data_IF_585865207505
#
_entry.id   IF_585865207505
#
_cell.length_a   1.000
_cell.length_b   1.000
_cell.length_c   1.000
_cell.angle_alpha   90.00
_cell.angle_beta   90.00
_cell.angle_gamma   90.00
#
_symmetry.space_group_name_H-M   'P 1'
#
loop_
_entity.id
_entity.type
_entity.pdbx_description
1 polymer ?
#
# COMPACT_ATOMS: atom_id res chain seq x y z
N UNK A 1 -4.53 -7.50 2.41
CA UNK A 1 -4.67 -8.25 3.62
C UNK A 1 -6.13 -9.10 4.04
N UNK A 2 -5.46 -10.72 4.24
CA UNK A 2 -6.72 -11.38 4.80
C UNK A 2 -7.33 -10.94 5.89
N UNK A 3 -8.31 -11.33 6.07
CA UNK A 3 -9.38 -11.40 7.48
C UNK A 3 -8.43 -12.18 8.28
N UNK A 4 -8.42 -11.80 9.76
CA UNK A 4 -7.83 -12.51 10.91
C UNK A 4 -8.70 -13.87 10.64
N UNK A 5 -7.46 -15.03 10.77
CA UNK A 5 -7.97 -16.26 10.89
C UNK A 5 -8.68 -17.14 11.54
N UNK A 6 -8.38 -16.52 13.12
CA UNK A 6 -8.36 -17.58 14.06
C UNK A 6 -8.65 -16.45 15.19
N UNK A 7 -10.07 -17.05 16.16
CA UNK A 7 -10.07 -16.58 17.65
C UNK A 7 -9.02 -17.69 18.45
N UNK A 8 -8.10 -17.07 18.81
CA UNK A 8 -7.51 -18.30 20.32
C UNK A 8 -8.45 -17.14 21.49
N UNK A 9 -9.06 -17.98 22.66
CA UNK A 9 -9.78 -17.79 23.43
C UNK A 9 -9.87 -16.25 23.82
N UNK A 10 -8.78 -15.17 23.40
CA UNK A 10 -8.33 -13.52 24.05
C UNK A 10 -7.88 -13.09 22.81
N UNK A 11 -7.44 -13.90 21.63
CA UNK A 11 -6.52 -12.68 20.89
C UNK A 11 -6.79 -13.52 19.34
N UNK A 12 -6.93 -12.26 18.24
CA UNK A 12 -7.31 -12.23 16.77
C UNK A 12 -5.35 -12.17 16.35
N UNK A 13 -5.48 -13.76 15.77
CA UNK A 13 -4.71 -13.92 14.64
C UNK A 13 -4.69 -13.87 12.95
N UNK A 14 -4.07 -13.06 12.60
CA UNK A 14 -3.98 -12.50 11.21
C UNK A 14 -3.08 -11.84 10.22
N UNK A 15 -2.71 -11.51 9.23
CA UNK A 15 -1.71 -10.55 8.46
C UNK A 15 -1.82 -9.29 9.37
N UNK A 16 -0.36 -8.95 9.19
CA UNK A 16 -0.17 -7.72 9.63
C UNK A 16 -0.63 -6.10 9.55
N UNK A 17 -1.26 -6.66 8.17
CA UNK A 17 -2.48 -5.40 7.73
C UNK A 17 -3.67 -5.50 8.07
N UNK A 18 -4.22 -6.97 8.21
CA UNK A 18 -5.39 -6.64 8.63
C UNK A 18 -5.40 -6.37 10.67
N UNK A 19 -4.61 -7.02 11.35
CA UNK A 19 -4.22 -6.05 12.99
C UNK A 19 -3.88 -4.87 12.76
N UNK A 20 -3.35 -4.16 11.72
CA UNK A 20 -3.15 -2.56 11.14
C UNK A 20 -4.68 -2.29 11.20
N UNK A 21 -5.15 -2.84 10.54
CA UNK A 21 -7.03 -1.87 10.38
C UNK A 21 -7.54 -2.15 11.25
N UNK A 22 -7.59 -3.32 11.99
CA UNK A 22 -8.22 -3.62 13.19
C UNK A 22 -7.66 -2.80 14.60
N UNK A 23 -6.89 -2.17 14.45
CA UNK A 23 -5.89 -1.31 15.73
C UNK A 23 -6.24 -0.07 14.88
N UNK A 24 -6.06 0.58 14.01
CA UNK A 24 -6.46 1.74 13.40
C UNK A 24 -7.20 2.93 14.12
N UNK A 25 -6.44 4.26 14.04
CA UNK A 25 -7.16 5.41 15.03
C UNK A 25 -8.64 5.45 14.28
N UNK A 26 -10.01 5.48 15.36
CA UNK A 26 -11.36 5.41 14.62
C UNK A 26 -11.47 6.77 13.80
N UNK A 27 -10.50 8.41 13.89
CA UNK A 27 -10.79 9.11 13.25
C UNK A 27 -10.12 8.60 11.75
N UNK A 28 -9.41 8.23 10.97
CA UNK A 28 -8.32 7.62 10.17
C UNK A 28 -10.01 6.76 9.81
N UNK A 29 -10.46 6.61 10.20
CA UNK A 29 -12.09 5.38 9.44
C UNK A 29 -13.20 6.64 8.96
N UNK A 30 -12.79 7.89 9.23
CA UNK A 30 -13.59 8.99 8.65
C UNK A 30 -13.33 9.48 6.86
N UNK A 31 -12.00 9.44 6.61
CA UNK A 31 -11.45 9.69 5.44
C UNK A 31 -10.74 8.19 4.69
N UNK A 32 -10.79 7.16 5.31
CA UNK A 32 -10.48 6.19 4.03
C UNK A 32 -11.13 5.78 3.41
N UNK A 33 -10.66 4.78 2.59
CA UNK A 33 -11.39 4.20 1.65
C UNK A 33 -10.72 2.55 1.72
N UNK A 34 -11.21 1.19 1.90
CA UNK A 34 -12.31 1.28 1.98
C UNK A 34 -12.74 1.19 3.58
N UNK A 35 -13.97 0.99 3.56
CA UNK A 35 -14.48 0.97 4.96
C UNK A 35 -13.89 -0.63 5.79
N UNK A 36 -13.53 -0.40 7.03
CA UNK A 36 -13.11 -1.28 7.90
C UNK A 36 -13.99 -3.02 7.54
N UNK A 37 -15.22 -2.92 7.48
CA UNK A 37 -15.69 -4.45 7.16
C UNK A 37 -15.01 -4.74 5.45
N UNK A 38 -15.31 -3.67 5.07
CA UNK A 38 -14.94 -4.38 3.31
C UNK A 38 -13.23 -4.69 3.14
N UNK A 39 -12.12 -3.84 3.98
CA UNK A 39 -10.89 -4.00 3.93
C UNK A 39 -10.46 -5.60 4.43
N UNK A 40 -11.60 -5.85 5.69
CA UNK A 40 -11.26 -7.20 5.93
C UNK A 40 -11.67 -8.32 5.47
N UNK A 41 -12.84 -8.03 4.65
CA UNK A 41 -13.19 -9.61 3.45
C UNK A 41 -11.88 -10.30 2.95
N UNK A 42 -12.36 -11.82 3.72
CA UNK A 42 -11.18 -12.81 2.76
C UNK A 42 -11.69 -13.36 1.59
N UNK A 43 -12.62 -12.74 0.81
CA UNK A 43 -12.92 -13.22 -0.65
C UNK A 43 -12.10 -12.02 -1.49
N UNK A 44 -11.29 -11.80 -2.60
CA UNK A 44 -10.21 -11.14 -2.95
C UNK A 44 -11.68 -10.64 -4.08
N UNK A 45 -12.21 -11.13 -4.96
CA UNK A 45 -12.73 -10.75 -5.60
C UNK A 45 -14.11 -9.81 -5.22
N UNK A 46 -14.83 -10.27 -4.36
CA UNK A 46 -15.83 -9.67 -3.82
C UNK A 46 -14.87 -8.04 -2.99
N UNK A 47 -13.86 -8.79 -2.38
CA UNK A 47 -13.31 -7.59 -2.23
C UNK A 47 -12.94 -6.18 -2.50
N UNK A 48 -12.61 -6.51 -3.71
CA UNK A 48 -11.91 -5.69 -5.06
C UNK A 48 -13.18 -5.14 -5.69
N UNK A 49 -14.44 -5.72 -5.85
CA UNK A 49 -15.67 -5.16 -6.49
C UNK A 49 -15.90 -4.15 -5.21
N UNK A 50 -15.85 -4.46 -4.18
CA UNK A 50 -16.55 -3.63 -3.22
C UNK A 50 -15.73 -2.25 -2.78
N UNK A 51 -14.43 -2.60 -2.88
CA UNK A 51 -13.60 -1.29 -2.80
C UNK A 51 -13.58 -0.37 -3.83
N UNK A 52 -13.86 -0.25 -5.02
CA UNK A 52 -14.17 0.21 -5.96
C UNK A 52 -15.19 0.79 -5.87
N UNK A 53 -16.58 0.45 -5.76
CA UNK A 53 -17.87 1.01 -5.48
C UNK A 53 -17.63 1.80 -4.13
N UNK A 54 -17.00 1.46 -2.88
CA UNK A 54 -16.75 2.42 -2.13
C UNK A 54 -16.45 4.04 -2.92
N UNK A 55 -15.14 3.66 -3.57
CA UNK A 55 -14.28 4.51 -3.82
C UNK A 55 -14.90 5.18 -4.72
N UNK A 56 -15.68 4.84 -5.76
CA UNK A 56 -16.10 5.77 -6.81
C UNK A 56 -17.13 6.76 -6.37
N UNK A 57 -17.40 6.85 -5.07
CA UNK A 57 -18.34 7.75 -3.95
C UNK A 57 -17.20 8.90 -3.95
N UNK A 58 -16.20 8.43 -3.71
CA UNK A 58 -15.38 9.79 -2.36
C UNK A 58 -14.42 10.51 -3.45
N UNK A 59 -14.04 11.15 -3.02
CA UNK A 59 -12.53 11.99 -3.72
C UNK A 59 -11.26 11.30 -3.02
N UNK A 60 -10.78 10.74 -4.15
CA UNK A 60 -9.31 10.24 -3.42
C UNK A 60 -8.49 10.83 -3.90
N UNK A 61 -7.87 11.18 -3.03
CA UNK A 61 -6.45 11.92 -3.13
C UNK A 61 -5.17 11.14 -3.44
N UNK A 62 -5.15 9.91 -2.31
CA UNK A 62 -4.08 9.08 -2.29
C UNK A 62 -4.39 7.53 -2.47
N UNK A 63 -3.65 7.01 -2.88
CA UNK A 63 -3.38 5.46 -2.76
C UNK A 63 -2.24 4.62 -1.73
N UNK A 64 -2.51 3.82 -1.50
CA UNK A 64 -1.81 3.27 -0.90
C UNK A 64 -1.76 1.07 -0.96
N UNK A 65 -0.45 1.15 -1.51
CA UNK A 65 -0.88 -0.63 -1.46
C UNK A 65 0.30 -1.15 -2.57
N UNK A 66 0.30 -2.58 -2.61
CA UNK A 66 1.23 -3.51 -3.57
C UNK A 66 0.53 -3.00 -4.65
N UNK A 67 1.75 -2.50 -5.53
CA UNK A 67 1.43 -1.87 -7.50
C UNK A 67 0.40 -3.46 -8.17
N UNK A 68 0.76 -4.16 -7.54
CA UNK A 68 -0.19 -5.63 -8.71
C UNK A 68 -1.72 -5.98 -8.04
N UNK A 69 -1.75 -5.53 -6.87
CA UNK A 69 -3.07 -5.60 -6.31
C UNK A 69 -4.05 -4.78 -6.51
N UNK A 70 -3.28 -3.06 -6.27
CA UNK A 70 -3.80 -1.79 -6.42
C UNK A 70 -4.80 -2.02 -8.58
N UNK A 71 -3.39 -1.78 -9.31
CA UNK A 71 -3.94 -2.31 -10.41
C UNK A 71 -5.48 -2.70 -10.74
N UNK A 72 -5.44 -4.16 -10.04
CA UNK A 72 -7.18 -5.12 -10.32
C UNK A 72 -7.59 -4.22 -9.50
N UNK A 73 -7.75 -3.28 -8.29
CA UNK A 73 -8.65 -2.88 -8.24
C UNK A 73 -8.78 -1.22 -9.05
N UNK A 74 -7.82 -0.44 -9.61
CA UNK A 74 -8.23 0.67 -10.58
C UNK A 74 -8.76 0.21 -11.84
N UNK A 75 -8.36 -0.79 -11.77
CA UNK A 75 -9.25 -1.66 -13.67
C UNK A 75 -10.54 -2.05 -13.21
N UNK A 76 -11.05 -2.47 -11.91
CA UNK A 76 -12.48 -2.38 -11.28
C UNK A 76 -13.44 -0.93 -11.69
N UNK A 77 -12.34 0.22 -11.18
CA UNK A 77 -12.84 1.39 -10.71
C UNK A 77 -13.41 1.96 -11.96
N UNK A 78 -12.26 1.78 -13.41
CA UNK A 78 -12.47 2.13 -14.89
C UNK A 78 -13.38 1.26 -15.45
N UNK A 79 -13.78 -0.01 -15.38
CA UNK A 79 -14.90 -0.68 -15.64
C UNK A 79 -16.02 0.08 -15.16
N UNK A 80 -16.24 -0.07 -13.81
CA UNK A 80 -17.45 0.26 -12.91
C UNK A 80 -18.22 1.98 -13.13
N UNK A 81 -17.04 2.54 -13.55
CA UNK A 81 -17.11 4.48 -14.32
C UNK A 81 -17.24 4.12 -15.66
N UNK A 82 -17.20 3.51 -16.30
CA UNK A 82 -16.95 3.79 -17.70
C UNK A 82 -15.61 4.72 -18.22
N UNK A 83 -14.98 5.51 -17.02
CA UNK A 83 -13.62 6.08 -17.45
C UNK A 83 -12.95 6.05 -18.43
N UNK A 84 -12.15 6.83 -19.08
CA UNK A 84 -11.11 6.59 -19.99
C UNK A 84 -9.76 6.31 -19.43
N UNK A 85 -9.84 7.28 -17.91
CA UNK A 85 -8.69 8.13 -17.22
C UNK A 85 -9.23 7.94 -15.81
N UNK A 86 -8.29 7.81 -14.59
CA UNK A 86 -8.53 7.90 -13.10
C UNK A 86 -8.68 9.11 -12.71
N UNK A 87 -8.10 10.49 -13.84
CA UNK A 87 -8.74 11.88 -12.95
C UNK A 87 -10.06 12.21 -13.72
N UNK A 88 -10.71 11.33 -14.79
CA UNK A 88 -12.37 11.72 -14.72
C UNK A 88 -13.09 11.48 -13.75
N UNK A 89 -12.59 10.15 -13.04
CA UNK A 89 -13.60 9.52 -11.05
C UNK A 89 -12.52 10.12 -10.37
N UNK A 90 -11.32 10.34 -10.34
CA UNK A 90 -11.05 11.24 -9.16
C UNK A 90 -9.53 12.51 -9.44
N UNK A 91 -10.33 13.79 -9.44
CA UNK A 91 -9.44 14.76 -10.27
C UNK A 91 -9.05 15.54 -9.44
N UNK A 92 -8.49 15.07 -7.81
CA UNK A 92 -7.42 15.46 -7.12
C UNK A 92 -6.56 14.13 -6.46
N UNK A 93 -6.59 13.14 -7.43
CA UNK A 93 -5.46 12.02 -7.65
C UNK A 93 -3.92 12.56 -7.64
N UNK A 94 -3.34 12.80 -6.33
CA UNK A 94 -1.74 13.12 -6.66
C UNK A 94 -1.08 12.50 -6.11
N UNK A 95 -0.74 11.07 -5.20
CA UNK A 95 0.00 10.11 -5.14
C UNK A 95 -0.11 8.67 -4.82
N UNK A 96 0.81 7.93 -4.93
CA UNK A 96 0.97 6.37 -4.86
C UNK A 96 1.45 6.27 -4.02
N UNK A 97 1.59 5.61 -2.73
CA UNK A 97 2.37 4.74 -2.04
C UNK A 97 2.35 3.47 -2.25
N UNK A 98 3.28 2.86 -2.60
CA UNK A 98 3.79 1.83 -3.10
C UNK A 98 5.01 0.82 -2.66
N UNK A 99 4.80 -0.53 -2.15
CA UNK A 99 6.26 -1.47 -1.51
C UNK A 99 5.37 -2.90 -2.05
N UNK A 100 6.26 -3.30 -1.30
CA UNK A 100 6.29 -4.71 -1.45
C UNK A 100 6.55 -5.73 -2.40
N UNK A 101 6.63 -4.70 -3.60
CA UNK A 101 7.52 -5.75 -4.80
C UNK A 101 7.74 -4.16 -5.68
N UNK A 102 8.57 -4.76 -6.53
CA UNK A 102 9.13 -3.71 -7.59
C UNK A 102 8.26 -2.94 -8.35
N UNK A 103 8.01 -1.38 -8.01
CA UNK A 103 7.13 -1.35 -8.99
C UNK A 103 7.54 -0.55 -10.64
N UNK A 104 8.97 -0.98 -11.29
CA UNK A 104 9.16 -0.63 -12.29
C UNK A 104 8.08 -1.80 -13.46
N UNK A 105 8.18 -2.78 -13.38
CA UNK A 105 7.31 -3.56 -14.27
C UNK A 105 6.00 -3.28 -14.32
N UNK A 106 5.45 -2.70 -13.72
CA UNK A 106 3.80 -1.77 -13.48
C UNK A 106 3.97 -0.88 -13.61
N UNK A 107 4.71 0.43 -13.61
CA UNK A 107 4.92 1.67 -13.98
C UNK A 107 4.15 2.47 -15.40
N UNK A 108 4.54 1.64 -16.62
CA UNK A 108 3.55 2.15 -17.57
C UNK A 108 1.61 1.85 -17.82
N UNK A 109 1.54 0.63 -16.90
CA UNK A 109 0.34 0.52 -16.33
C UNK A 109 -0.04 1.42 -15.55
N UNK A 110 0.32 1.90 -14.92
CA UNK A 110 -0.24 3.34 -14.16
C UNK A 110 0.34 4.84 -14.63
N UNK A 111 1.01 4.57 -15.41
CA UNK A 111 1.09 6.20 -16.29
C UNK A 111 -0.03 6.31 -17.71
N UNK A 112 -0.30 4.72 -18.19
CA UNK A 112 -2.23 4.78 -18.97
C UNK A 112 -3.62 5.14 -18.23
N UNK A 113 -3.12 4.44 -17.19
CA UNK A 113 -4.32 4.52 -16.13
C UNK A 113 -4.60 6.53 -15.63
N UNK A 114 -3.65 6.80 -15.02
CA UNK A 114 -3.59 8.08 -14.45
C UNK A 114 -2.06 9.22 -15.56
N UNK A 115 -2.99 10.17 -15.95
CA UNK A 115 -2.41 11.00 -17.47
C UNK A 115 -1.86 12.61 -16.04
N UNK A 116 -2.56 12.66 -14.73
CA UNK A 116 -1.92 13.84 -14.00
C UNK A 116 0.18 13.46 -14.30
N UNK A 117 0.47 15.00 -14.77
CA UNK A 117 1.85 15.17 -14.56
C UNK A 117 2.04 15.52 -13.40
N UNK A 118 1.35 15.94 -12.10
CA UNK A 118 1.27 16.13 -10.90
C UNK A 118 1.60 14.42 -9.80
N UNK A 119 1.25 13.61 -10.74
CA UNK A 119 0.79 11.95 -10.31
C UNK A 119 2.21 12.04 -9.33
N UNK A 120 2.67 11.94 -8.28
CA UNK A 120 4.20 11.14 -7.72
C UNK A 120 3.65 9.48 -6.98
N UNK A 121 4.84 9.07 -7.63
CA UNK A 121 4.80 7.44 -6.84
C UNK A 121 6.13 7.48 -5.52
N UNK A 122 5.65 7.50 -4.83
CA UNK A 122 6.28 7.22 -3.80
C UNK A 122 6.48 5.37 -3.51
N UNK A 123 7.88 4.95 -3.22
CA UNK A 123 7.85 3.68 -3.06
C UNK A 123 7.86 3.73 -0.99
N UNK A 124 7.96 2.54 -0.26
CA UNK A 124 7.90 2.62 1.14
C UNK A 124 8.87 0.99 1.25
N UNK A 125 9.03 0.88 1.94
CA UNK A 125 9.56 -0.33 2.45
C UNK A 125 9.00 -0.73 3.97
N UNK A 126 8.37 -1.77 3.98
CA UNK A 126 7.80 -2.12 5.33
C UNK A 126 8.09 -3.49 5.39
N UNK A 127 8.16 -4.69 6.37
CA UNK A 127 8.16 -5.63 6.73
C UNK A 127 7.04 -6.07 8.06
N UNK A 128 6.97 -7.47 8.42
CA UNK A 128 6.22 -7.96 9.60
C UNK A 128 6.84 -6.80 10.89
N UNK A 129 8.52 -6.89 10.45
CA UNK A 129 9.57 -6.73 11.91
C UNK A 129 9.08 -4.99 12.37
N UNK A 130 8.92 -4.42 11.15
CA UNK A 130 8.72 -3.19 11.30
C UNK A 130 8.30 -2.04 9.81
N UNK A 131 8.30 -1.02 9.89
CA UNK A 131 8.75 0.17 9.01
C UNK A 131 10.01 0.99 8.92
N UNK A 132 10.67 0.30 7.65
CA UNK A 132 12.10 0.89 7.37
C UNK A 132 12.34 1.74 6.62
N UNK A 133 11.45 2.36 5.38
CA UNK A 133 11.72 3.04 4.61
C UNK A 133 10.93 3.86 3.90
N UNK A 134 11.20 4.99 3.59
CA UNK A 134 9.99 5.78 2.87
C UNK A 134 10.68 6.40 1.55
N UNK A 135 10.21 6.43 0.47
CA UNK A 135 11.50 7.90 -0.39
C UNK A 135 10.23 9.06 -0.39
N UNK A 136 10.57 10.42 0.43
CA UNK A 136 10.49 11.22 1.02
C UNK A 136 11.11 12.83 -0.31
N UNK A 137 11.73 12.23 -1.37
CA UNK A 137 12.36 13.19 -2.32
C UNK A 137 11.58 12.63 -3.97
N UNK A 138 10.31 13.10 -4.75
CA UNK A 138 9.53 12.49 -5.79
C UNK A 138 10.95 12.27 -6.49
N UNK A 139 11.67 13.35 -6.47
CA UNK A 139 12.94 13.40 -7.65
C UNK A 139 14.44 13.05 -7.30
N UNK A 140 13.98 11.77 -6.44
CA UNK A 140 15.26 10.59 -5.61
C UNK A 140 14.62 9.48 -5.73
N UNK A 141 15.27 8.56 -6.26
CA UNK A 141 14.86 7.10 -6.03
C UNK A 141 14.91 6.38 -4.60
N UNK A 142 15.91 6.77 -4.00
CA UNK A 142 16.42 6.67 -2.64
C UNK A 142 15.54 6.62 -1.44
N UNK A 143 15.10 5.85 -0.39
CA UNK A 143 14.39 5.71 0.24
C UNK A 143 15.30 6.35 1.86
N UNK A 144 14.77 7.02 2.65
CA UNK A 144 15.19 7.69 3.90
C UNK A 144 15.06 6.36 4.59
N UNK A 145 16.15 6.21 5.49
CA UNK A 145 15.94 4.73 6.22
C UNK A 145 15.55 5.46 7.99
N UNK A 146 14.42 4.96 8.87
CA UNK A 146 13.42 5.15 9.24
C UNK A 146 14.22 5.11 10.88
N UNK A 147 15.62 5.45 11.33
CA UNK A 147 16.51 5.18 12.10
C UNK A 147 15.83 5.54 13.71
N UNK A 148 14.32 6.12 13.88
CA UNK A 148 13.89 6.74 15.11
C UNK A 148 12.43 6.04 15.34
N UNK A 149 12.70 4.79 14.76
CA UNK A 149 11.20 3.64 14.65
C UNK A 149 10.92 2.59 15.70
N UNK A 150 11.92 2.63 16.43
CA UNK A 150 11.97 1.37 17.79
C UNK A 150 12.97 0.31 17.07
N UNK A 151 13.61 0.56 16.03
CA UNK A 151 14.73 -0.99 15.07
C UNK A 151 16.03 -0.59 15.41
N UNK A 152 16.44 -1.51 16.04
CA UNK A 152 17.92 -1.23 16.14
C UNK A 152 18.39 -1.72 15.24
N UNK A 153 19.16 -1.26 13.96
CA UNK A 153 20.26 -1.86 12.69
C UNK A 153 21.76 -1.96 12.37
N UNK A 154 21.82 -2.90 12.45
CA UNK A 154 23.11 -3.09 11.96
C UNK A 154 23.42 -3.46 10.68
N UNK A 155 24.46 -3.68 10.19
CA UNK A 155 24.79 -3.29 8.61
C UNK A 155 26.31 -3.91 8.61
N UNK A 156 26.12 -4.69 7.82
CA UNK A 156 26.99 -5.97 6.77
C UNK A 156 27.30 -5.69 5.48
N UNK A 157 28.24 -5.42 5.34
CA UNK A 157 29.09 -5.21 3.80
C UNK A 157 28.44 -6.95 2.79
N UNK A 158 27.92 -6.30 1.94
CA UNK A 158 27.34 -7.65 1.12
C UNK A 158 27.97 -8.38 0.53
N UNK A 159 29.67 -8.16 0.49
CA UNK A 159 30.87 -9.34 0.16
C UNK A 159 31.35 -9.94 1.22
N UNK A 160 30.51 -9.61 2.59
CA UNK A 160 30.75 -10.01 3.87
C UNK A 160 29.62 -11.23 4.84
N UNK A 161 28.54 -11.09 3.97
CA UNK A 161 26.94 -11.69 4.48
C UNK A 161 27.23 -13.12 4.75
N UNK A 162 28.24 -13.92 3.97
CA UNK A 162 28.40 -15.42 4.32
C UNK A 162 29.43 -15.48 5.01
N UNK A 163 30.39 -14.44 5.40
CA UNK A 163 31.61 -14.62 6.35
C UNK A 163 30.97 -15.54 7.54
N UNK A 164 31.78 -15.95 8.37
CA UNK A 164 31.54 -16.55 9.54
C UNK A 164 31.51 -15.66 11.22
N UNK A 165 32.41 -14.29 10.53
CA UNK A 165 32.82 -13.27 11.58
C UNK A 165 32.42 -11.85 10.24
N UNK A 166 31.48 -11.24 10.04
CA UNK A 166 31.31 -10.24 9.35
C UNK A 166 31.50 -9.16 10.39
N UNK A 167 32.58 -8.08 9.76
CA UNK A 167 32.35 -6.53 10.58
C UNK A 167 30.54 -6.29 10.07
N UNK A 168 30.69 -5.55 11.16
CA UNK A 168 29.13 -4.77 11.60
C UNK A 168 29.24 -3.43 11.94
#
# INVERSE_FOLDING_TARGET
>A
SHAPNYNLKSSLVGDLSAILIENINPLVNLVRVPAKATALLSDFEVKRDRIAREALRKNVTNLSGVPSWMLSVLNRVMELSGASVLQEVWPNLEVFFHGGVAFTPYREQYKRLITSPGMHYMETYNASEGFFGLQDDPSDAAMSLMLDYGVFYEFIPMDQIESPNPEV
#
